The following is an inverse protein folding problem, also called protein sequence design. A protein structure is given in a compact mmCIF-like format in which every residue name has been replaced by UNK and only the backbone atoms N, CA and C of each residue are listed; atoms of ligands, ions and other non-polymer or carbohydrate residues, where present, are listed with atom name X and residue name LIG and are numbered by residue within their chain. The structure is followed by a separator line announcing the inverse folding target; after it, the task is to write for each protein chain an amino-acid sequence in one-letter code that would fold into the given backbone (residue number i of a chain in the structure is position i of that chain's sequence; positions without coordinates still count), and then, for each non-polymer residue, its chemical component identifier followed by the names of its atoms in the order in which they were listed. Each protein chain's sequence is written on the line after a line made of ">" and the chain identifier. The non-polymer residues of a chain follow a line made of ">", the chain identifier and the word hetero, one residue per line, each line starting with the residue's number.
data_IF_359291841351
#
_entry.id   IF_359291841351
#
_cell.length_a   1.000
_cell.length_b   1.000
_cell.length_c   1.000
_cell.angle_alpha   90.00
_cell.angle_beta   90.00
_cell.angle_gamma   90.00
#
_symmetry.space_group_name_H-M   'P 1'
#
loop_
_entity.id
_entity.type
_entity.pdbx_description
1 polymer ?
#
# COMPACT_ATOMS: atom_id res chain seq x y z
N UNK A 1 -20.99 -27.45 31.41
CA UNK A 1 -20.92 -28.07 30.69
C UNK A 1 -20.43 -26.50 30.00
N UNK A 2 -18.71 -26.03 30.18
CA UNK A 2 -18.21 -24.48 30.45
C UNK A 2 -17.57 -24.17 28.48
N UNK A 3 -18.59 -22.97 28.39
CA UNK A 3 -18.48 -22.06 27.24
C UNK A 3 -16.59 -21.83 27.49
N UNK A 4 -16.08 -22.09 26.55
CA UNK A 4 -14.60 -21.16 26.19
C UNK A 4 -14.89 -20.22 24.99
N UNK A 5 -14.92 -18.86 25.45
CA UNK A 5 -14.82 -17.92 24.93
C UNK A 5 -13.04 -17.80 24.65
N UNK A 6 -12.70 -17.94 23.40
CA UNK A 6 -11.62 -17.58 23.56
C UNK A 6 -11.23 -16.10 23.49
N UNK A 7 -11.14 -15.25 24.05
CA UNK A 7 -10.78 -13.56 24.06
C UNK A 7 -9.61 -13.40 23.10
N UNK A 8 -9.92 -12.62 22.27
CA UNK A 8 -9.08 -11.90 21.29
C UNK A 8 -7.98 -11.34 22.09
N UNK A 9 -6.54 -11.73 21.85
CA UNK A 9 -5.68 -11.22 22.63
C UNK A 9 -5.48 -9.84 22.36
N UNK A 10 -5.55 -9.09 23.10
CA UNK A 10 -5.75 -7.71 23.86
C UNK A 10 -4.50 -7.60 23.47
N UNK A 11 -3.62 -6.47 22.61
CA UNK A 11 -2.49 -6.09 22.92
C UNK A 11 -1.72 -5.93 24.54
N UNK A 12 -0.86 -6.41 24.41
CA UNK A 12 -0.04 -6.26 25.79
C UNK A 12 0.16 -5.17 26.34
N UNK A 13 -0.79 -4.72 27.50
CA UNK A 13 -0.52 -3.87 28.24
C UNK A 13 0.44 -4.25 28.67
N UNK A 14 1.54 -3.42 28.89
CA UNK A 14 2.89 -3.65 30.00
C UNK A 14 2.68 -2.88 31.28
N UNK A 15 2.67 -3.84 31.99
CA UNK A 15 2.58 -3.96 33.38
C UNK A 15 3.85 -4.70 33.66
N UNK A 16 5.29 -3.70 33.93
CA UNK A 16 6.46 -4.18 35.15
C UNK A 16 7.58 -5.03 34.49
N UNK A 17 8.47 -4.58 33.76
CA UNK A 17 9.87 -5.01 33.73
C UNK A 17 10.44 -6.57 33.30
N UNK A 18 10.63 -6.61 31.69
CA UNK A 18 11.35 -7.13 31.08
C UNK A 18 11.74 -6.04 30.04
N UNK A 19 13.45 -5.64 30.85
CA UNK A 19 13.87 -5.04 29.67
C UNK A 19 14.48 -5.59 28.51
N UNK A 20 13.32 -5.48 27.23
CA UNK A 20 13.55 -6.31 25.76
C UNK A 20 14.33 -5.47 25.02
N UNK A 21 15.05 -6.00 24.68
CA UNK A 21 16.59 -5.12 23.35
C UNK A 21 15.31 -4.33 22.42
N UNK A 22 15.60 -3.36 21.99
CA UNK A 22 15.07 -3.12 20.69
C UNK A 22 15.41 -3.91 19.57
N UNK A 23 14.64 -4.14 18.63
CA UNK A 23 14.66 -4.98 17.54
C UNK A 23 14.57 -4.00 16.31
N UNK A 24 15.78 -3.71 15.37
CA UNK A 24 15.76 -2.59 14.00
C UNK A 24 14.75 -2.80 13.44
N UNK A 25 14.60 -3.82 13.05
CA UNK A 25 13.40 -4.65 11.66
C UNK A 25 11.90 -4.16 12.22
N UNK A 26 11.69 -3.78 13.56
CA UNK A 26 10.07 -2.80 13.97
C UNK A 26 10.59 -1.44 13.65
N UNK A 27 11.19 -0.51 13.04
CA UNK A 27 11.26 0.29 13.09
C UNK A 27 11.51 1.01 11.77
N UNK A 28 10.49 1.84 11.51
CA UNK A 28 10.67 2.62 10.31
C UNK A 28 11.37 4.45 10.50
N UNK A 29 11.76 4.17 11.54
CA UNK A 29 12.34 5.89 11.58
C UNK A 29 13.66 5.50 12.57
N UNK A 30 14.77 5.64 11.99
CA UNK A 30 16.33 5.02 12.59
C UNK A 30 16.68 5.88 13.82
N UNK A 31 16.07 6.54 13.74
CA UNK A 31 16.37 8.18 15.41
C UNK A 31 15.46 7.69 16.10
N UNK A 32 14.25 7.13 15.80
CA UNK A 32 13.25 6.19 16.95
C UNK A 32 14.07 4.83 17.40
N UNK A 33 14.32 4.13 16.69
CA UNK A 33 14.99 3.09 17.29
C UNK A 33 16.33 3.46 17.68
N UNK A 34 17.10 4.55 17.26
CA UNK A 34 18.68 4.93 18.44
C UNK A 34 18.13 5.58 19.76
N UNK A 35 17.44 6.25 19.84
CA UNK A 35 16.54 6.39 21.28
C UNK A 35 16.27 5.30 22.24
N UNK A 36 15.49 4.70 21.49
CA UNK A 36 15.12 3.40 22.61
C UNK A 36 16.32 2.44 22.63
N UNK A 37 17.25 2.57 21.97
CA UNK A 37 18.45 1.63 21.95
C UNK A 37 19.48 2.28 23.27
N UNK A 38 19.10 3.63 23.15
CA UNK A 38 19.82 4.41 24.42
C UNK A 38 19.59 4.52 25.31
N UNK A 39 18.27 4.07 25.36
CA UNK A 39 16.96 4.09 26.59
C UNK A 39 17.88 2.63 27.47
N UNK A 40 17.14 1.79 26.56
CA UNK A 40 18.02 0.39 27.05
C UNK A 40 18.85 0.44 27.97
N UNK A 41 20.31 0.40 26.26
CA UNK A 41 21.44 0.22 27.27
C UNK A 41 21.29 1.28 28.51
N UNK A 42 21.12 2.57 28.47
CA UNK A 42 21.22 3.24 30.14
C UNK A 42 20.52 2.25 31.40
N UNK A 43 19.39 2.18 30.75
CA UNK A 43 19.09 1.20 31.99
C UNK A 43 19.31 -0.13 32.16
N UNK A 44 19.83 -1.00 31.19
CA UNK A 44 20.63 -2.11 31.65
C UNK A 44 21.99 -2.22 32.02
N UNK A 45 22.69 -0.95 32.18
CA UNK A 45 24.08 -0.89 32.51
C UNK A 45 23.71 0.05 33.40
N UNK A 46 22.57 0.28 34.52
CA UNK A 46 21.94 1.11 35.46
C UNK A 46 22.63 0.54 36.51
N UNK A 47 23.58 1.12 37.63
CA UNK A 47 24.38 0.28 38.92
C UNK A 47 25.66 -0.23 38.33
N UNK A 48 26.28 -0.47 37.18
CA UNK A 48 27.61 -1.07 36.90
C UNK A 48 28.43 0.58 37.06
N UNK A 49 29.35 0.37 37.08
CA UNK A 49 31.01 1.27 37.35
C UNK A 49 31.37 2.27 36.38
N UNK A 50 30.59 1.84 34.95
CA UNK A 50 30.53 2.98 34.05
C UNK A 50 29.19 2.56 33.45
N UNK A 51 28.01 2.86 33.91
CA UNK A 51 26.75 3.70 33.25
C UNK A 51 26.58 3.61 31.66
N UNK A 52 26.24 3.62 30.74
CA UNK A 52 26.27 4.06 29.48
C UNK A 52 25.65 5.18 29.18
N UNK A 53 26.43 6.01 28.44
CA UNK A 53 26.16 7.54 28.12
C UNK A 53 26.60 7.44 26.66
N UNK A 54 26.08 8.77 26.33
CA UNK A 54 26.48 9.37 24.55
C UNK A 54 27.90 9.25 24.58
N UNK A 55 28.77 9.76 25.36
CA UNK A 55 30.15 9.53 25.02
C UNK A 55 30.61 7.95 25.12
N UNK A 56 30.11 6.92 25.66
CA UNK A 56 30.54 5.56 25.62
C UNK A 56 29.96 5.21 24.54
N UNK A 57 28.72 5.37 23.85
CA UNK A 57 28.55 5.39 22.35
C UNK A 57 29.60 5.51 21.41
N UNK A 58 29.91 7.14 21.45
CA UNK A 58 30.89 8.16 20.82
C UNK A 58 31.90 7.15 20.57
N UNK A 59 32.69 6.51 21.51
CA UNK A 59 33.68 5.68 21.82
C UNK A 59 33.76 4.44 20.99
N UNK A 60 32.31 3.63 21.21
CA UNK A 60 32.77 2.93 20.88
C UNK A 60 32.08 2.55 19.12
N UNK A 61 31.55 3.47 18.73
CA UNK A 61 31.42 4.36 16.63
C UNK A 61 33.00 5.02 16.61
N UNK A 62 34.02 4.97 17.36
CA UNK A 62 35.05 6.31 17.18
C UNK A 62 35.15 7.59 16.61
N UNK A 63 33.92 8.11 17.29
CA UNK A 63 34.03 9.61 16.99
C UNK A 63 34.25 10.26 18.45
N UNK A 64 34.94 11.30 17.68
CA UNK A 64 35.38 12.38 18.45
C UNK A 64 34.59 13.10 19.28
N UNK A 65 32.98 13.43 19.29
CA UNK A 65 32.26 14.06 19.49
C UNK A 65 31.11 13.30 20.64
N UNK A 66 31.63 13.74 21.74
CA UNK A 66 30.58 12.59 23.01
C UNK A 66 29.32 13.31 22.60
N UNK A 67 28.63 14.33 22.21
CA UNK A 67 27.16 14.25 22.13
C UNK A 67 26.75 14.02 20.81
N UNK A 68 27.53 13.41 19.74
CA UNK A 68 26.95 12.68 18.32
C UNK A 68 25.53 12.16 18.30
N UNK A 69 25.66 11.15 18.58
CA UNK A 69 24.32 10.41 19.13
C UNK A 69 23.03 11.27 19.39
N UNK A 70 23.28 11.69 20.57
CA UNK A 70 22.30 12.77 20.95
C UNK A 70 21.90 14.19 19.98
N UNK A 71 22.59 14.39 19.17
CA UNK A 71 22.32 15.26 18.06
C UNK A 71 21.57 14.50 17.07
N UNK A 72 22.17 13.57 16.47
CA UNK A 72 21.01 12.64 15.11
C UNK A 72 19.99 12.25 16.47
N UNK A 73 19.71 12.03 17.47
CA UNK A 73 18.28 11.58 18.18
C UNK A 73 17.49 12.52 18.33
N UNK A 74 17.72 13.74 18.41
CA UNK A 74 17.21 14.79 18.42
C UNK A 74 17.13 15.59 17.20
N UNK A 75 17.59 15.12 15.55
CA UNK A 75 17.19 15.31 14.27
C UNK A 75 18.21 16.48 14.24
N UNK A 76 18.99 17.62 14.95
CA UNK A 76 19.84 18.11 14.72
C UNK A 76 21.17 17.58 13.92
N UNK A 77 21.13 16.71 13.22
CA UNK A 77 22.12 16.24 12.54
C UNK A 77 21.74 14.77 11.54
N UNK A 78 22.45 15.13 10.38
CA UNK A 78 21.97 13.46 9.42
C UNK A 78 23.04 12.32 9.67
N UNK A 79 22.70 11.35 8.91
CA UNK A 79 23.93 10.19 9.54
C UNK A 79 23.99 10.32 7.77
N UNK A 80 25.70 10.76 7.71
CA UNK A 80 26.33 10.36 6.48
C UNK A 80 27.00 8.41 6.18
N UNK A 81 27.30 8.02 5.22
CA UNK A 81 27.32 6.87 4.87
C UNK A 81 28.70 6.51 5.61
N UNK A 82 29.62 6.50 5.67
CA UNK A 82 30.59 6.58 6.92
C UNK A 82 30.43 6.32 7.84
N UNK A 83 29.35 7.36 8.66
CA UNK A 83 28.86 7.34 10.02
C UNK A 83 27.88 5.70 10.15
N UNK A 84 27.33 5.54 9.63
CA UNK A 84 26.41 4.37 9.17
C UNK A 84 27.12 3.63 10.05
N UNK A 85 27.88 2.79 8.98
CA UNK A 85 29.58 1.95 9.23
C UNK A 85 29.82 1.90 11.07
N UNK A 86 30.01 3.18 11.50
CA UNK A 86 30.81 3.07 12.55
C UNK A 86 29.74 3.06 13.80
N UNK A 87 28.27 3.51 13.32
CA UNK A 87 26.91 3.22 14.36
C UNK A 87 26.74 1.73 14.44
N UNK A 88 26.66 1.33 13.00
CA UNK A 88 26.58 -0.40 12.94
C UNK A 88 27.99 -1.29 13.55
N UNK A 89 29.07 -0.59 13.88
CA UNK A 89 30.00 -1.45 14.80
C UNK A 89 29.41 -0.50 16.26
N UNK A 90 29.37 0.24 15.98
CA UNK A 90 28.83 0.58 18.06
C UNK A 90 27.46 -0.07 18.56
N UNK A 91 26.34 -0.02 17.61
CA UNK A 91 25.21 -0.87 17.82
C UNK A 91 25.42 -2.65 17.83
N UNK A 92 26.76 -2.68 17.39
CA UNK A 92 26.94 -4.45 17.46
C UNK A 92 26.67 -5.24 16.44
N UNK A 93 26.52 -4.36 15.18
CA UNK A 93 25.51 -5.17 14.11
C UNK A 93 26.17 -5.95 13.39
N UNK A 94 25.92 -6.78 12.93
CA UNK A 94 26.45 -8.05 11.41
C UNK A 94 26.33 -7.10 10.36
N UNK A 95 26.89 -8.29 9.41
CA UNK A 95 26.87 -7.32 8.10
C UNK A 95 25.33 -7.05 7.24
N UNK A 96 24.36 -8.16 7.78
CA UNK A 96 23.09 -8.04 7.62
C UNK A 96 22.06 -6.73 7.86
N UNK A 97 22.68 -6.75 9.38
CA UNK A 97 21.60 -5.84 9.92
C UNK A 97 22.19 -4.77 9.76
N UNK A 98 23.74 -4.03 9.42
CA UNK A 98 24.24 -3.11 9.11
C UNK A 98 24.04 -2.54 7.65
N UNK A 99 23.61 -2.69 7.08
CA UNK A 99 23.03 -2.80 5.63
C UNK A 99 21.38 -2.38 5.97
N UNK A 100 20.52 -3.28 6.64
CA UNK A 100 19.50 -2.91 6.60
C UNK A 100 19.35 -1.82 7.62
N UNK A 101 20.19 -1.27 8.48
CA UNK A 101 20.21 0.22 9.01
C UNK A 101 20.17 1.31 8.14
N UNK A 102 21.59 0.69 7.01
CA UNK A 102 21.78 1.78 5.86
C UNK A 102 20.43 2.07 5.01
N UNK A 103 20.13 1.49 4.85
CA UNK A 103 18.68 1.44 3.86
C UNK A 103 17.57 2.03 4.72
N UNK A 104 17.28 2.00 6.28
CA UNK A 104 16.53 2.31 7.01
C UNK A 104 17.13 4.11 7.24
N UNK A 105 18.15 4.33 7.00
CA UNK A 105 18.94 5.85 7.14
C UNK A 105 18.20 6.71 5.53
N UNK A 106 18.93 5.88 4.73
CA UNK A 106 18.78 6.30 3.38
C UNK A 106 17.39 6.55 3.05
N UNK A 107 16.54 5.91 3.54
CA UNK A 107 14.91 5.70 3.46
C UNK A 107 14.09 7.37 3.94
N UNK A 108 14.62 7.66 5.61
CA UNK A 108 14.16 8.22 6.10
C UNK A 108 14.99 9.96 6.06
N UNK A 109 16.19 9.70 5.31
CA UNK A 109 16.62 11.09 5.00
C UNK A 109 16.46 11.55 3.26
N UNK A 110 16.09 10.37 3.06
CA UNK A 110 15.76 11.27 1.33
C UNK A 110 14.80 12.07 1.29
N UNK A 111 14.46 13.31 0.80
CA UNK A 111 14.07 14.33 0.42
C UNK A 111 13.02 14.08 -1.01
N UNK A 112 13.38 14.03 -1.73
CA UNK A 112 13.06 13.40 -3.45
C UNK A 112 12.11 12.27 -2.62
N UNK A 113 10.85 12.28 -3.38
CA UNK A 113 9.75 10.87 -3.30
C UNK A 113 10.34 10.06 -3.53
N UNK A 114 10.87 9.69 -4.83
CA UNK A 114 11.10 9.01 -6.17
C UNK A 114 12.21 8.41 -4.96
N UNK A 115 13.19 8.91 -5.11
CA UNK A 115 14.49 8.35 -4.03
C UNK A 115 14.03 7.33 -2.22
N UNK A 116 13.03 8.15 -1.97
CA UNK A 116 12.27 7.63 -0.40
C UNK A 116 11.89 6.28 -0.95
N UNK A 117 10.92 6.20 -2.22
CA UNK A 117 10.07 5.08 -2.27
C UNK A 117 11.17 3.70 -3.36
N UNK A 118 12.04 4.11 -4.02
CA UNK A 118 13.17 2.76 -3.72
C UNK A 118 14.04 2.64 -2.89
N UNK A 119 14.48 3.21 -1.82
CA UNK A 119 15.29 2.90 -0.72
C UNK A 119 14.04 2.03 0.34
N UNK A 120 12.85 2.81 0.29
CA UNK A 120 11.45 1.34 1.20
C UNK A 120 11.37 0.09 0.53
N UNK A 121 11.70 0.28 -1.02
CA UNK A 121 11.31 -0.59 -1.42
C UNK A 121 12.79 -1.83 -1.44
N UNK A 122 14.02 -1.36 -1.23
CA UNK A 122 15.11 -2.00 -0.79
C UNK A 122 15.06 -2.56 0.50
N UNK A 123 14.34 -1.36 1.46
CA UNK A 123 14.63 -2.25 3.02
C UNK A 123 13.64 -3.22 2.86
N UNK A 124 12.90 -2.93 2.17
CA UNK A 124 11.14 -3.90 2.62
C UNK A 124 12.42 -6.07 1.61
N UNK A 125 12.61 -5.58 0.78
CA UNK A 125 12.98 -6.62 0.04
C UNK A 125 14.37 -7.52 0.99
N UNK A 126 15.12 -6.66 1.31
CA UNK A 126 16.21 -6.91 2.15
C UNK A 126 15.84 -7.72 3.55
N UNK A 127 14.77 -7.10 4.18
CA UNK A 127 14.00 -7.64 5.38
C UNK A 127 13.66 -8.60 5.27
N UNK A 128 12.64 -9.52 4.41
CA UNK A 128 12.10 -10.07 3.58
C UNK A 128 13.33 -11.46 3.12
N UNK A 129 14.28 -10.59 2.46
CA UNK A 129 15.59 -11.65 2.29
C UNK A 129 15.98 -12.44 3.75
N UNK A 130 16.56 -11.65 4.32
CA UNK A 130 17.22 -11.87 5.47
C UNK A 130 16.20 -13.18 6.29
N UNK A 131 14.85 -12.57 6.58
CA UNK A 131 14.08 -13.28 7.18
C UNK A 131 13.88 -14.73 6.59
N UNK A 132 13.83 -15.28 5.23
CA UNK A 132 13.89 -16.18 4.72
C UNK A 132 15.09 -17.40 4.97
N UNK A 133 16.17 -16.45 5.02
CA UNK A 133 17.76 -17.12 5.44
C UNK A 133 17.43 -17.44 6.31
N UNK A 134 17.55 -17.21 7.27
CA UNK A 134 17.19 -17.38 8.82
C UNK A 134 16.15 -18.56 9.15
N UNK A 135 15.08 -18.53 8.22
CA UNK A 135 14.05 -19.62 8.24
C UNK A 135 13.17 -19.15 9.40
N UNK A 136 12.91 -18.13 9.81
CA UNK A 136 11.83 -17.34 10.28
C UNK A 136 10.40 -17.44 9.57
N UNK A 137 10.65 -17.30 7.88
CA UNK A 137 9.54 -17.12 7.17
C UNK A 137 10.08 -19.01 6.15
N UNK A 138 9.51 -19.40 6.56
CA UNK A 138 9.39 -20.74 5.52
C UNK A 138 9.11 -20.79 4.59
N UNK A 139 10.86 -20.70 3.84
CA UNK A 139 10.66 -20.82 1.96
C UNK A 139 9.37 -20.94 1.43
N UNK A 140 8.93 -22.31 1.71
CA UNK A 140 7.55 -23.02 0.92
C UNK A 140 6.27 -22.07 1.48
N UNK A 141 6.15 -21.40 2.37
CA UNK A 141 5.01 -20.25 2.92
C UNK A 141 5.44 -19.17 2.29
N UNK A 142 6.61 -18.67 1.81
CA UNK A 142 6.83 -17.25 1.28
C UNK A 142 6.81 -17.53 -0.56
N UNK A 143 7.22 -19.13 -0.92
CA UNK A 143 6.66 -19.33 -2.34
C UNK A 143 5.11 -19.51 -2.14
N UNK A 144 5.08 -19.59 -1.43
CA UNK A 144 2.82 -18.98 -1.63
C UNK A 144 2.37 -17.97 -1.75
N UNK A 145 3.68 -17.12 -1.40
CA UNK A 145 3.29 -15.50 -1.26
C UNK A 145 2.65 -14.91 -2.78
N UNK A 146 1.12 -14.67 -2.73
CA UNK A 146 0.70 -14.22 -4.43
C UNK A 146 1.65 -13.14 -4.82
N UNK A 147 2.12 -13.52 -5.90
CA UNK A 147 3.41 -11.86 -6.16
C UNK A 147 2.33 -11.27 -6.96
N UNK A 148 2.27 -9.66 -6.42
CA UNK A 148 1.27 -8.92 -7.46
C UNK A 148 0.84 -9.27 -9.36
N UNK A 149 1.85 -9.95 -9.63
CA UNK A 149 2.19 -10.56 -10.84
C UNK A 149 1.22 -11.11 -10.55
N UNK A 150 1.04 -12.58 -10.04
CA UNK A 150 0.04 -13.44 -10.21
C UNK A 150 -1.16 -12.92 -9.79
N UNK A 151 -1.62 -12.08 -9.16
CA UNK A 151 -3.07 -11.23 -9.16
C UNK A 151 -3.10 -10.17 -10.33
N UNK A 152 -2.55 -10.17 -11.39
CA UNK A 152 -2.39 -9.16 -11.81
C UNK A 152 -2.72 -9.94 -13.50
N UNK A 153 -1.72 -11.45 -13.56
CA UNK A 153 -2.26 -12.30 -14.73
C UNK A 153 -3.65 -12.87 -14.53
N UNK A 154 -4.11 -12.95 -13.31
CA UNK A 154 -5.53 -13.87 -12.79
C UNK A 154 -6.35 -12.95 -13.54
N UNK A 155 -6.27 -11.37 -13.50
CA UNK A 155 -7.25 -10.54 -13.78
C UNK A 155 -7.31 -10.33 -15.11
N UNK A 156 -6.12 -10.18 -15.66
CA UNK A 156 -5.81 -10.38 -17.24
C UNK A 156 -6.56 -11.63 -18.27
N UNK A 157 -7.01 -12.70 -17.02
CA UNK A 157 -7.75 -13.47 -18.19
C UNK A 157 -9.17 -13.09 -18.42
N UNK A 158 -9.33 -12.41 -17.99
CA UNK A 158 -10.45 -11.35 -17.77
C UNK A 158 -10.44 -10.38 -19.13
N UNK A 159 -8.71 -10.10 -19.21
CA UNK A 159 -9.03 -9.21 -20.20
C UNK A 159 -9.11 -9.43 -22.03
N UNK A 160 -9.70 -8.70 -22.98
CA UNK A 160 -9.85 -9.04 -24.41
C UNK A 160 -8.14 -8.86 -25.00
N UNK A 161 -7.99 -10.03 -25.62
CA UNK A 161 -6.52 -10.11 -26.94
C UNK A 161 -5.55 -10.52 -25.98
N UNK A 162 -5.52 -10.47 -24.59
CA UNK A 162 -3.82 -11.24 -24.04
C UNK A 162 -3.51 -12.39 -24.43
N UNK A 163 -2.44 -12.46 -24.89
CA UNK A 163 -1.41 -13.54 -24.88
C UNK A 163 -0.46 -13.89 -24.11
N UNK A 164 -1.05 -15.23 -23.26
CA UNK A 164 -0.50 -16.06 -22.02
C UNK A 164 1.33 -16.16 -22.23
N UNK A 165 1.90 -15.89 -23.43
CA UNK A 165 3.22 -16.04 -23.61
C UNK A 165 4.29 -14.87 -22.48
N UNK A 166 5.59 -15.43 -22.07
CA UNK A 166 6.12 -14.50 -21.15
C UNK A 166 6.44 -13.11 -21.95
N UNK A 167 6.55 -13.18 -23.04
CA UNK A 167 7.05 -12.20 -23.57
C UNK A 167 5.98 -10.84 -24.00
N UNK A 168 5.02 -11.31 -24.34
CA UNK A 168 3.58 -10.70 -24.18
C UNK A 168 2.97 -10.03 -23.30
N UNK A 169 3.22 -10.75 -22.00
CA UNK A 169 2.43 -10.68 -20.64
C UNK A 169 3.44 -9.34 -20.19
N UNK A 170 5.22 -9.90 -20.26
CA UNK A 170 6.00 -8.63 -19.74
C UNK A 170 6.37 -7.49 -20.61
N UNK A 171 5.48 -7.00 -22.08
CA UNK A 171 5.19 -6.34 -22.58
C UNK A 171 3.66 -5.48 -22.09
N UNK A 172 2.80 -6.43 -22.05
CA UNK A 172 1.38 -5.80 -21.23
C UNK A 172 1.38 -5.34 -19.92
N UNK A 173 2.50 -6.21 -18.91
CA UNK A 173 2.97 -5.29 -17.73
C UNK A 173 3.85 -4.37 -17.91
N UNK A 174 4.53 -3.88 -19.06
CA UNK A 174 4.76 -2.41 -18.53
C UNK A 174 6.74 -2.67 -18.22
N UNK A 175 7.22 -3.91 -18.37
CA UNK A 175 8.28 -4.14 -18.25
C UNK A 175 8.75 -3.82 -16.32
N UNK A 176 7.12 -4.21 -16.03
CA UNK A 176 7.49 -3.67 -14.16
C UNK A 176 7.69 -5.46 -13.76
N UNK A 177 7.47 -6.91 -14.18
CA UNK A 177 8.06 -8.26 -13.93
C UNK A 177 8.83 -8.19 -14.80
N UNK A 178 10.12 -9.19 -14.26
CA UNK A 178 10.31 -9.98 -14.72
C UNK A 178 9.78 -11.33 -15.21
N UNK A 179 10.96 -11.93 -16.65
CA UNK A 179 10.26 -12.89 -17.19
C UNK A 179 10.21 -14.14 -16.14
N UNK A 180 11.05 -14.40 -15.34
CA UNK A 180 11.19 -15.55 -13.92
C UNK A 180 9.72 -15.24 -13.67
N UNK A 181 9.55 -13.95 -12.56
CA UNK A 181 8.21 -13.26 -12.31
C UNK A 181 7.21 -14.11 -12.84
N UNK A 182 7.36 -13.63 -14.06
CA UNK A 182 5.85 -14.35 -14.55
C UNK A 182 5.43 -15.45 -14.81
N UNK A 183 6.87 -16.09 -15.09
CA UNK A 183 6.69 -17.77 -15.11
C UNK A 183 6.60 -18.26 -13.96
N UNK A 184 6.69 -17.71 -12.59
CA UNK A 184 6.56 -18.51 -11.38
C UNK A 184 5.41 -18.17 -11.31
N UNK A 185 4.39 -16.95 -11.69
CA UNK A 185 3.05 -16.32 -11.15
C UNK A 185 2.08 -17.41 -12.10
N UNK A 186 2.64 -17.47 -13.68
CA UNK A 186 1.64 -18.50 -14.20
C UNK A 186 1.56 -19.88 -14.01
N UNK A 187 2.92 -20.58 -13.48
CA UNK A 187 2.74 -22.15 -12.91
C UNK A 187 2.13 -22.17 -11.53
N UNK A 188 2.37 -20.92 -10.52
CA UNK A 188 1.57 -20.63 -9.57
C UNK A 188 -0.19 -20.99 -9.48
N UNK A 189 -1.01 -20.45 -10.53
CA UNK A 189 -2.00 -20.10 -10.83
C UNK A 189 -2.47 -21.63 -11.17
N UNK A 190 -1.91 -22.26 -12.07
CA UNK A 190 -2.18 -23.49 -12.81
C UNK A 190 -2.00 -24.55 -11.65
N UNK A 191 -0.94 -24.72 -10.83
CA UNK A 191 -0.74 -25.93 -10.44
C UNK A 191 -1.05 -25.56 -9.06
N UNK A 192 -1.87 -24.28 -8.23
CA UNK A 192 -3.24 -23.84 -7.63
C UNK A 192 -4.57 -24.78 -7.79
N UNK A 193 -4.51 -24.51 -9.02
CA UNK A 193 -5.52 -24.75 -9.49
C UNK A 193 -6.68 -23.81 -10.25
N UNK A 194 -6.13 -22.38 -9.86
CA UNK A 194 -6.69 -21.42 -9.98
C UNK A 194 -7.28 -20.47 -11.44
N UNK A 195 -6.50 -21.23 -12.05
CA UNK A 195 -6.31 -20.84 -13.49
C UNK A 195 -6.05 -22.50 -14.16
N UNK A 196 -6.96 -22.70 -15.49
CA UNK A 196 -6.79 -24.27 -16.20
C UNK A 196 -6.84 -23.70 -17.57
N UNK A 197 -6.50 -24.63 -18.21
CA UNK A 197 -6.28 -24.74 -19.98
C UNK A 197 -7.86 -25.32 -20.67
N UNK A 198 -8.12 -24.36 -20.95
CA UNK A 198 -9.55 -25.09 -22.05
C UNK A 198 -9.54 -26.44 -22.65
N UNK A 199 -9.98 -27.57 -22.45
CA UNK A 199 -9.27 -28.83 -23.11
C UNK A 199 -9.83 -28.65 -24.38
N UNK A 200 -10.32 -27.48 -25.20
CA UNK A 200 -11.06 -27.46 -26.64
C UNK A 200 -10.04 -26.06 -27.28
N UNK A 201 -10.48 -25.53 -26.83
CA UNK A 201 -9.79 -24.09 -27.38
C UNK A 201 -8.37 -23.45 -26.43
N UNK A 202 -7.66 -24.33 -25.80
CA UNK A 202 -6.54 -24.18 -25.38
C UNK A 202 -6.43 -22.86 -24.37
N UNK A 203 -7.26 -21.53 -24.17
CA UNK A 203 -7.11 -20.86 -23.77
C UNK A 203 -7.45 -21.02 -22.50
N UNK A 204 -6.74 -19.91 -21.52
CA UNK A 204 -6.45 -19.89 -20.07
C UNK A 204 -7.98 -19.32 -19.26
N UNK A 205 -8.69 -20.38 -18.57
CA UNK A 205 -9.97 -19.91 -17.93
C UNK A 205 -9.62 -19.75 -16.39
N UNK A 206 -10.11 -19.24 -15.83
CA UNK A 206 -10.59 -18.94 -14.01
C UNK A 206 -11.38 -20.26 -13.78
N UNK A 207 -11.02 -21.23 -12.79
CA UNK A 207 -11.52 -22.27 -12.33
C UNK A 207 -12.44 -21.82 -11.25
N UNK A 208 -14.13 -22.50 -11.60
CA UNK A 208 -14.85 -21.82 -10.82
C UNK A 208 -14.74 -22.21 -9.28
N UNK A 209 -13.79 -22.69 -8.44
CA UNK A 209 -13.18 -22.56 -7.27
C UNK A 209 -13.26 -21.39 -6.89
N UNK A 210 -14.75 -21.17 -6.12
CA UNK A 210 -14.54 -20.24 -4.72
C UNK A 210 -12.72 -20.41 -4.48
N UNK A 211 -12.35 -19.18 -4.35
CA UNK A 211 -10.70 -19.53 -3.28
C UNK A 211 -11.27 -19.13 -2.06
N UNK A 212 -10.71 -20.45 -1.40
CA UNK A 212 -11.21 -20.75 -0.35
C UNK A 212 -9.93 -19.48 0.54
N UNK A 213 -10.47 -18.92 1.56
CA UNK A 213 -9.48 -17.90 1.84
C UNK A 213 -8.77 -18.40 2.64
N UNK A 214 -7.09 -17.77 2.36
CA UNK A 214 -6.49 -19.10 3.15
C UNK A 214 -6.40 -18.81 4.49
N UNK A 215 -6.27 -19.81 5.01
CA UNK A 215 -6.78 -19.96 6.60
C UNK A 215 -5.04 -18.87 7.02
N UNK A 216 -5.24 -17.94 7.83
CA UNK A 216 -3.85 -17.16 8.16
C UNK A 216 -3.08 -16.44 7.08
N UNK A 217 -3.47 -15.49 6.43
CA UNK A 217 -2.28 -15.39 6.05
C UNK A 217 -1.60 -14.30 6.92
N UNK A 218 -0.03 -14.48 6.60
CA UNK A 218 0.48 -13.91 7.95
C UNK A 218 0.78 -12.45 7.53
N UNK A 219 0.48 -11.80 8.69
CA UNK A 219 0.56 -10.01 8.71
C UNK A 219 1.86 -9.61 7.76
N UNK A 220 3.04 -10.16 8.04
CA UNK A 220 4.23 -9.38 7.22
C UNK A 220 4.08 -9.99 5.73
N UNK A 221 3.22 -10.75 5.22
CA UNK A 221 2.96 -11.40 4.01
C UNK A 221 1.79 -9.77 2.83
N UNK A 222 0.85 -10.06 3.80
CA UNK A 222 -0.19 -8.65 3.55
C UNK A 222 0.41 -7.33 3.46
N UNK A 223 1.36 -7.16 4.48
CA UNK A 223 2.12 -5.87 4.03
C UNK A 223 2.58 -5.50 2.92
N UNK A 224 3.82 -6.36 2.71
CA UNK A 224 4.47 -6.55 1.82
C UNK A 224 3.42 -6.94 0.58
N UNK A 225 2.51 -7.33 0.38
CA UNK A 225 1.85 -7.34 -0.92
C UNK A 225 1.28 -5.78 -1.20
N UNK A 226 0.37 -5.84 -0.41
CA UNK A 226 -0.25 -3.70 -0.45
C UNK A 226 1.09 -2.70 -0.31
N UNK A 227 2.16 -2.92 0.10
CA UNK A 227 3.23 -2.00 -0.37
C UNK A 227 3.92 -1.80 -2.17
N UNK A 228 3.75 -3.33 -2.27
CA UNK A 228 4.12 -2.97 -3.74
C UNK A 228 2.66 -2.71 -5.00
N UNK A 229 2.09 -3.15 -4.00
CA UNK A 229 0.21 -2.63 -5.20
C UNK A 229 0.65 -0.89 -4.39
N UNK A 230 0.79 -0.26 -3.54
CA UNK A 230 1.22 1.14 -3.48
C UNK A 230 2.19 1.81 -4.12
N UNK A 231 3.10 0.89 -4.23
CA UNK A 231 4.01 1.36 -5.32
C UNK A 231 3.88 1.54 -6.99
N UNK A 232 3.09 0.67 -7.26
CA UNK A 232 2.02 0.94 -8.53
C UNK A 232 1.51 1.92 -8.44
N UNK A 233 0.59 2.26 -7.98
CA UNK A 233 0.01 3.21 -7.20
C UNK A 233 0.62 4.56 -8.01
N UNK A 234 1.75 4.67 -7.21
CA UNK A 234 2.31 5.93 -7.14
C UNK A 234 3.60 6.12 -8.22
N UNK A 235 3.85 4.95 -9.14
CA UNK A 235 4.41 4.82 -10.19
C UNK A 235 3.44 5.16 -11.52
N UNK A 236 2.33 4.58 -11.19
CA UNK A 236 1.65 5.16 -11.74
C UNK A 236 0.85 6.94 -11.79
N UNK A 237 1.33 7.84 -10.85
CA UNK A 237 1.09 8.98 -10.76
C UNK A 237 2.03 9.72 -11.56
N UNK A 238 3.23 9.28 -11.66
CA UNK A 238 4.37 10.06 -12.21
C UNK A 238 4.31 9.25 -14.03
N UNK A 239 3.93 8.13 -13.99
CA UNK A 239 3.68 7.73 -16.05
C UNK A 239 3.02 7.14 -16.34
N UNK A 240 1.45 7.60 -15.76
CA UNK A 240 0.47 7.65 -16.33
C UNK A 240 -0.08 8.82 -16.77
N UNK A 241 -1.73 9.21 -17.82
CA UNK A 241 -1.71 10.07 -18.25
C UNK A 241 -3.07 10.40 -16.77
N UNK A 242 -3.28 11.93 -16.77
CA UNK A 242 -4.34 12.05 -15.65
C UNK A 242 -5.94 11.62 -16.07
N UNK A 243 -5.77 11.31 -17.56
CA UNK A 243 -6.94 10.90 -18.35
C UNK A 243 -6.86 9.45 -17.93
N UNK A 244 -6.16 9.37 -17.60
CA UNK A 244 -6.33 7.36 -17.41
C UNK A 244 -6.23 6.72 -16.57
N UNK A 245 -6.34 7.87 -15.13
CA UNK A 245 -5.79 7.20 -13.67
C UNK A 245 -6.85 8.24 -13.14
N UNK A 246 -7.46 7.86 -11.80
CA UNK A 246 -7.98 8.48 -10.88
C UNK A 246 -7.61 8.81 -9.39
N UNK A 247 -6.80 9.99 -9.00
CA UNK A 247 -6.13 10.61 -7.49
C UNK A 247 -6.96 11.28 -7.07
N UNK A 248 -7.57 11.36 -6.23
CA UNK A 248 -8.53 11.85 -5.28
C UNK A 248 -7.66 12.20 -4.04
N UNK A 249 -7.53 13.19 -3.19
CA UNK A 249 -7.21 13.40 -1.99
C UNK A 249 -8.09 14.04 -0.96
N UNK A 250 -8.40 13.36 0.14
CA UNK A 250 -9.25 14.16 1.45
C UNK A 250 -8.67 14.36 2.80
N UNK A 251 -8.16 15.40 3.14
CA UNK A 251 -7.82 15.41 4.93
C UNK A 251 -9.38 16.32 5.73
N UNK A 252 -8.91 14.92 6.95
CA UNK A 252 -10.49 15.26 7.69
C UNK A 252 -10.16 15.18 9.16
N UNK A 253 -10.57 15.38 9.90
CA UNK A 253 -10.45 15.54 11.15
C UNK A 253 -12.23 14.82 11.88
N UNK A 254 -11.59 13.15 12.18
CA UNK A 254 -12.53 12.14 12.77
C UNK A 254 -11.82 11.77 14.47
N UNK A 255 -14.07 11.05 14.56
CA UNK A 255 -13.64 10.96 15.86
C UNK A 255 -13.53 9.21 15.86
N UNK A 256 -13.07 8.63 16.93
CA UNK A 256 -12.92 6.61 16.48
C UNK A 256 -14.25 6.06 15.25
N UNK A 257 -15.36 6.90 16.07
CA UNK A 257 -16.73 5.93 15.97
C UNK A 257 -16.58 6.20 14.47
N UNK A 258 -16.61 7.65 13.89
CA UNK A 258 -16.60 7.92 12.27
C UNK A 258 -15.27 7.66 11.74
N UNK A 259 -14.16 7.45 11.98
CA UNK A 259 -13.29 6.52 11.72
C UNK A 259 -13.41 5.08 11.32
N UNK A 260 -14.15 4.23 12.73
CA UNK A 260 -14.79 3.16 12.01
C UNK A 260 -15.63 2.93 11.13
N UNK A 261 -16.70 4.17 11.21
CA UNK A 261 -17.99 3.66 9.94
C UNK A 261 -17.60 3.85 8.56
N UNK A 262 -16.21 4.81 8.19
CA UNK A 262 -15.84 5.00 7.05
C UNK A 262 -15.08 3.79 6.61
N UNK A 263 -14.27 3.07 7.23
CA UNK A 263 -13.48 1.31 7.02
C UNK A 263 -14.65 0.91 7.04
N UNK A 264 -15.73 1.12 7.83
CA UNK A 264 -17.16 -0.14 6.90
C UNK A 264 -17.28 0.24 5.60
N UNK A 265 -17.45 1.55 5.63
CA UNK A 265 -18.19 2.20 4.28
C UNK A 265 -17.09 1.71 3.03
N UNK A 266 -16.27 1.79 3.05
CA UNK A 266 -14.69 1.47 2.25
C UNK A 266 -14.40 -0.37 1.85
N UNK A 267 -15.00 -0.70 3.13
CA UNK A 267 -14.93 -2.90 2.92
C UNK A 267 -16.54 -2.78 1.88
N UNK A 268 -17.48 -2.44 2.05
CA UNK A 268 -18.86 -2.68 1.36
C UNK A 268 -18.60 -1.97 0.30
N UNK A 269 -18.31 -0.98 -0.28
CA UNK A 269 -17.17 -0.26 -1.59
C UNK A 269 -16.62 -1.08 -2.53
N UNK A 270 -15.63 -1.59 -1.76
CA UNK A 270 -14.61 -2.32 -2.58
C UNK A 270 -15.34 -3.74 -3.06
N UNK A 271 -16.00 -4.41 -1.59
CA UNK A 271 -16.94 -5.52 -2.37
C UNK A 271 -17.69 -5.75 -3.56
N UNK A 272 -18.66 -4.43 -3.34
CA UNK A 272 -19.41 -4.28 -4.15
C UNK A 272 -18.82 -4.19 -6.08
N UNK A 273 -18.03 -3.05 -5.85
CA UNK A 273 -16.83 -3.32 -7.13
C UNK A 273 -16.38 -4.08 -7.85
N UNK A 274 -16.04 -5.11 -6.65
CA UNK A 274 -15.22 -6.14 -7.40
C UNK A 274 -16.43 -7.83 -7.66
N UNK A 275 -17.89 -7.91 -6.87
CA UNK A 275 -19.26 -8.37 -7.42
C UNK A 275 -19.56 -8.05 -8.63
N UNK A 276 -19.55 -6.57 -8.92
CA UNK A 276 -19.89 -5.97 -10.20
C UNK A 276 -19.40 -6.35 -11.10
N UNK A 277 -18.00 -6.19 -11.53
CA UNK A 277 -16.98 -6.46 -12.28
C UNK A 277 -16.91 -7.52 -12.53
N UNK A 278 -16.98 -8.66 -11.63
CA UNK A 278 -16.87 -10.42 -11.40
C UNK A 278 -18.21 -10.49 -12.66
N UNK A 279 -19.49 -10.41 -12.26
CA UNK A 279 -20.88 -10.08 -12.65
C UNK A 279 -20.60 -10.49 -14.71
N UNK A 280 -19.52 -8.57 -14.62
CA UNK A 280 -19.48 -8.26 -16.02
C UNK A 280 -18.68 -8.96 -17.14
N UNK A 281 -17.82 -9.90 -15.73
CA UNK A 281 -16.53 -10.25 -16.72
C UNK A 281 -17.03 -11.79 -17.52
N UNK A 282 -18.19 -12.40 -16.85
CA UNK A 282 -19.09 -13.25 -17.12
C UNK A 282 -20.01 -13.38 -18.24
N UNK A 283 -20.01 -12.01 -18.32
CA UNK A 283 -21.03 -11.48 -19.94
C UNK A 283 -19.56 -11.14 -20.96
N UNK A 284 -18.82 -10.51 -20.65
CA UNK A 284 -18.12 -9.36 -21.74
C UNK A 284 -16.36 -9.96 -21.35
N UNK A 285 -15.10 -9.81 -22.18
CA UNK A 285 -13.86 -9.10 -21.76
C UNK A 285 -13.57 -7.95 -21.52
N UNK A 286 -12.71 -7.60 -20.49
CA UNK A 286 -12.46 -5.97 -20.20
C UNK A 286 -11.60 -5.41 -21.11
N UNK A 287 -11.00 -4.22 -21.33
CA UNK A 287 -10.15 -3.87 -22.24
C UNK A 287 -8.61 -3.97 -21.68
N UNK A 288 -8.73 -3.29 -20.43
CA UNK A 288 -7.60 -3.36 -19.64
C UNK A 288 -7.61 -3.70 -18.16
N UNK A 289 -6.72 -4.41 -17.13
CA UNK A 289 -6.69 -4.35 -15.82
C UNK A 289 -5.99 -3.24 -15.26
N UNK A 290 -7.43 -2.77 -13.89
CA UNK A 290 -6.71 -1.61 -13.30
C UNK A 290 -6.66 -1.99 -11.87
N UNK A 291 -5.49 -1.21 -11.14
CA UNK A 291 -5.15 -1.75 -9.67
C UNK A 291 -6.17 -0.22 -9.51
N UNK A 292 -7.32 -1.02 -8.17
CA UNK A 292 -7.77 0.09 -7.31
C UNK A 292 -7.17 -0.14 -5.70
N UNK A 293 -6.80 0.95 -5.39
CA UNK A 293 -5.83 0.74 -3.88
C UNK A 293 -6.89 2.39 -3.59
N UNK A 294 -7.54 1.62 -2.14
CA UNK A 294 -7.92 2.74 -1.34
C UNK A 294 -7.77 2.67 0.42
N UNK A 295 -7.45 3.81 0.43
CA UNK A 295 -6.08 4.19 2.04
C UNK A 295 -6.92 5.55 2.79
N UNK A 296 -7.13 4.69 3.86
CA UNK A 296 -7.72 5.59 5.28
C UNK A 296 -6.54 5.44 6.76
N UNK A 297 -5.80 6.08 6.84
CA UNK A 297 -4.88 6.07 8.09
C UNK A 297 -4.51 7.52 8.92
N UNK A 298 -4.46 7.39 10.03
CA UNK A 298 -4.30 8.50 10.70
C UNK A 298 -3.21 8.98 10.11
N UNK A 299 -2.42 10.42 10.23
CA UNK A 299 -1.30 11.09 9.73
C UNK A 299 -0.78 12.14 11.16
N UNK A 300 -1.87 12.06 12.06
CA UNK A 300 -1.39 12.57 13.37
C UNK A 300 -1.73 11.81 14.58
N UNK A 301 -1.02 11.75 15.88
CA UNK A 301 -1.77 11.41 16.98
C UNK A 301 -2.56 12.09 17.10
N UNK A 302 -3.57 11.16 18.47
CA UNK A 302 -4.41 12.06 19.54
C UNK A 302 -3.47 13.09 20.16
N UNK A 303 -4.44 14.39 20.26
CA UNK A 303 -3.80 15.36 21.28
C UNK A 303 -3.40 14.99 22.61
N UNK A 304 -2.75 14.96 23.46
CA UNK A 304 -2.28 15.01 24.29
C UNK A 304 -3.15 15.72 25.53
N UNK A 305 -4.68 14.76 26.43
CA UNK A 305 -5.78 15.57 27.19
C UNK A 305 -6.46 15.22 26.85
N UNK A 306 -6.60 14.84 25.46
CA UNK A 306 -8.50 14.04 25.04
C UNK A 306 -8.66 12.48 25.37
N UNK A 307 -8.92 12.59 26.76
CA UNK A 307 -9.81 11.58 27.35
C UNK A 307 -10.62 10.65 26.51
N UNK A 308 -9.99 9.53 26.15
CA UNK A 308 -10.86 8.36 25.36
C UNK A 308 -11.99 7.93 26.09
N UNK A 309 -13.49 8.56 26.10
CA UNK A 309 -14.69 8.36 26.37
C UNK A 309 -14.90 7.09 25.21
N UNK A 310 -15.21 5.91 25.94
CA UNK A 310 -15.79 5.17 25.54
C UNK A 310 -17.46 5.09 25.07
N UNK A 311 -17.41 5.35 23.64
CA UNK A 311 -19.12 5.55 23.33
C UNK A 311 -19.38 4.15 22.94
N UNK A 312 -19.94 3.58 24.00
CA UNK A 312 -20.81 2.58 23.25
C UNK A 312 -22.49 3.12 23.35
N UNK A 313 -22.74 3.30 22.26
CA UNK A 313 -24.60 3.65 21.64
C UNK A 313 -24.65 3.82 20.36
N UNK A 314 -25.12 2.77 20.37
CA UNK A 314 -25.67 2.95 18.71
C UNK A 314 -27.11 3.58 18.45
N UNK A 315 -26.02 5.03 18.43
CA UNK A 315 -27.45 5.94 18.15
C UNK A 315 -27.83 5.99 16.39
N UNK A 316 -28.89 4.59 16.42
CA UNK A 316 -29.49 4.66 15.00
C UNK A 316 -30.89 3.56 15.34
N UNK A 317 -31.89 3.64 16.07
CA UNK A 317 -33.32 2.92 15.92
C UNK A 317 -33.66 2.96 14.65
N UNK A 318 -33.12 1.95 13.73
CA UNK A 318 -34.31 1.97 12.47
C UNK A 318 -35.34 1.10 13.12
N UNK A 319 -36.65 2.13 12.81
CA UNK A 319 -37.80 1.33 12.67
C UNK A 319 -38.06 0.37 11.60
N UNK A 320 -37.84 -0.93 11.28
CA UNK A 320 -38.34 -1.48 10.36
C UNK A 320 -39.47 -1.59 10.32
N UNK A 321 -40.14 -0.56 9.13
CA UNK A 321 -41.73 -0.93 8.83
C UNK A 321 -41.63 -2.11 8.01
N UNK A 322 -42.70 -2.84 8.71
CA UNK A 322 -43.25 -4.27 8.08
C UNK A 322 -43.43 -4.05 6.36
N UNK A 323 -43.07 -4.90 6.04
CA UNK A 323 -43.74 -5.14 4.35
C UNK A 323 -44.49 -5.49 4.23
N UNK A 324 -45.98 -4.91 3.80
CA UNK A 324 -47.01 -4.79 3.66
C UNK A 324 -47.67 -5.70 2.31
N UNK A 325 -47.30 -6.70 2.13
CA UNK A 325 -47.95 -7.23 1.08
C UNK A 325 -49.19 -6.56 0.38
N UNK A 326 -49.51 -5.91 -0.31
CA UNK A 326 -50.48 -5.27 -1.22
C UNK A 326 -50.60 -6.67 -2.39
N UNK A 327 -51.55 -7.14 -2.42
CA UNK A 327 -52.11 -7.95 -3.72
C UNK A 327 -52.62 -6.97 -4.49
N UNK A 328 -52.74 -6.41 -5.65
CA UNK A 328 -53.78 -5.85 -6.50
C UNK A 328 -54.10 -6.69 -7.63
N UNK A 329 -55.12 -6.96 -8.00
CA UNK A 329 -56.17 -8.16 -8.60
C UNK A 329 -56.24 -7.46 -9.74
N UNK A 330 -56.02 -8.14 -10.86
CA UNK A 330 -56.65 -8.42 -12.43
C UNK A 330 -57.69 -6.93 -13.02
N UNK A 331 -57.24 -6.16 -13.63
CA UNK A 331 -58.39 -6.08 -14.77
C UNK A 331 -57.53 -5.80 -16.20
N UNK A 332 -58.20 -6.06 -17.01
CA UNK A 332 -57.67 -6.23 -18.73
C UNK A 332 -58.17 -4.61 -19.40
N UNK A 333 -57.83 -4.33 -19.99
CA UNK A 333 -58.46 -3.80 -21.80
C UNK A 333 -57.66 -2.36 -21.88
N UNK A 334 -57.57 -3.42 -23.11
CA UNK A 334 -57.22 -2.32 -24.49
C UNK A 334 -55.97 -1.18 -25.12
N UNK A 335 -55.01 -1.13 -25.94
CA UNK A 335 -54.82 -0.55 -26.73
C UNK A 335 -54.96 1.04 -27.19
N UNK A 336 -54.43 1.49 -27.57
CA UNK A 336 -53.72 2.34 -28.94
C UNK A 336 -52.22 2.74 -29.02
N UNK A 337 -51.69 3.03 -30.33
CA UNK A 337 -49.99 2.98 -30.39
C UNK A 337 -50.64 4.97 -31.22
N UNK A 338 -48.86 5.18 -30.89
CA UNK A 338 -48.79 6.13 -31.51
C UNK A 338 -47.47 6.07 -31.44
N UNK A 339 -46.20 6.56 -32.15
CA UNK A 339 -44.86 7.05 -32.60
C UNK A 339 -45.38 8.30 -32.97
N UNK A 340 -44.70 9.45 -32.93
CA UNK A 340 -43.51 9.73 -33.81
C UNK A 340 -42.12 10.36 -33.41
N UNK A 341 -41.06 9.72 -33.81
CA UNK A 341 -40.00 10.74 -34.68
C UNK A 341 -38.95 11.20 -34.25
N UNK A 342 -37.71 10.89 -34.57
CA UNK A 342 -36.28 11.65 -33.87
C UNK A 342 -36.20 12.71 -35.21
N UNK A 343 -34.99 13.39 -34.56
CA UNK A 343 -34.53 14.42 -35.26
C UNK A 343 -33.07 15.02 -34.46
N UNK A 344 -31.95 14.54 -35.07
CA UNK A 344 -30.98 14.91 -35.45
C UNK A 344 -30.17 15.10 -36.94
N UNK A 345 -28.87 15.87 -37.12
CA UNK A 345 -28.61 17.32 -36.74
C UNK A 345 -28.48 17.65 -38.22
N UNK A 346 -27.39 18.36 -38.22
CA UNK A 346 -27.11 19.37 -39.32
C UNK A 346 -26.05 20.53 -38.89
N UNK A 347 -25.10 20.96 -40.00
CA UNK A 347 -23.92 21.51 -39.58
C UNK A 347 -22.91 22.43 -40.06
N UNK A 348 -22.17 23.28 -39.17
CA UNK A 348 -21.22 24.00 -39.95
C UNK A 348 -19.45 23.47 -39.72
N UNK A 349 -18.91 23.96 -41.12
CA UNK A 349 -17.53 23.80 -40.56
C UNK A 349 -16.47 24.92 -41.53
N UNK A 350 -15.14 25.01 -41.59
CA UNK A 350 -14.13 25.28 -41.10
C UNK A 350 -13.07 26.44 -41.52
N UNK A 351 -12.47 26.68 -40.59
CA UNK A 351 -10.78 27.55 -41.07
C UNK A 351 -9.81 26.84 -40.61
N UNK A 352 -9.15 27.19 -41.33
CA UNK A 352 -7.47 26.56 -42.07
C UNK A 352 -6.30 27.49 -41.42
N UNK A 353 -5.39 26.39 -41.22
CA UNK A 353 -4.13 26.41 -40.90
C UNK A 353 -2.77 27.71 -41.01
N UNK A 354 -2.11 27.67 -40.24
CA UNK A 354 -0.48 27.86 -40.97
C UNK A 354 0.57 27.94 -39.85
N UNK A 355 1.11 26.85 -40.46
CA UNK A 355 2.77 27.84 -39.62
C UNK A 355 4.09 27.53 -41.10
N UNK A 356 5.01 28.85 -40.88
CA UNK A 356 6.48 27.79 -40.57
C UNK A 356 7.18 28.72 -39.83
N UNK A 357 8.31 28.42 -39.12
CA UNK A 357 9.89 28.25 -38.66
C UNK A 357 10.31 29.29 -38.12
N UNK A 358 11.59 28.23 -37.26
CA UNK A 358 13.09 28.82 -37.14
C UNK A 358 13.43 29.22 -35.79
N UNK A 359 13.80 28.57 -34.83
CA UNK A 359 15.39 28.77 -34.21
C UNK A 359 15.52 30.16 -33.27
N UNK A 360 16.04 30.22 -32.45
CA UNK A 360 17.49 29.75 -31.18
C UNK A 360 17.43 29.94 -29.63
N UNK A 361 18.56 29.25 -29.62
CA UNK A 361 18.46 28.99 -27.59
C UNK A 361 18.74 30.28 -27.15
N UNK A 362 18.20 29.96 -25.95
CA UNK A 362 18.44 30.48 -24.78
C UNK A 362 17.82 30.23 -23.40
N UNK A 363 18.59 29.62 -22.55
CA UNK A 363 18.43 29.34 -21.09
C UNK A 363 17.58 30.51 -20.00
N UNK A 364 16.74 30.74 -19.61
CA UNK A 364 16.64 31.39 -18.44
C UNK A 364 15.65 30.67 -17.55
N UNK A 365 15.69 30.15 -16.27
CA UNK A 365 14.88 29.79 -15.10
C UNK A 365 14.00 30.90 -14.37
N UNK A 366 12.78 30.78 -14.72
CA UNK A 366 11.44 31.18 -13.97
C UNK A 366 9.79 30.81 -14.67
N UNK A 367 9.49 30.27 -13.90
CA UNK A 367 7.75 30.48 -14.40
C UNK A 367 7.49 28.97 -13.61
N UNK A 368 8.29 27.99 -12.74
CA UNK A 368 7.13 27.57 -11.95
C UNK A 368 6.98 28.12 -10.83
N UNK A 369 6.89 29.20 -10.55
CA UNK A 369 6.79 30.21 -9.37
C UNK A 369 5.60 30.81 -9.21
N UNK A 370 4.99 30.62 -10.40
CA UNK A 370 3.54 31.38 -10.82
C UNK A 370 2.61 30.41 -10.94
N UNK A 371 2.18 29.04 -10.63
CA UNK A 371 1.43 28.42 -10.28
C UNK A 371 0.95 28.14 -9.12
N UNK A 372 1.43 28.75 -8.06
CA UNK A 372 1.10 28.12 -6.60
C UNK A 372 0.05 29.23 -5.93
N UNK A 373 -0.16 30.11 -6.81
CA UNK A 373 -1.29 31.22 -6.44
C UNK A 373 -2.63 31.37 -6.92
N UNK A 374 -3.16 29.91 -7.03
CA UNK A 374 -4.80 30.15 -7.32
C UNK A 374 -5.15 28.74 -7.27
N UNK A 375 -5.15 28.75 -5.92
CA UNK A 375 -6.10 27.30 -5.22
C UNK A 375 -6.80 27.85 -4.28
N UNK A 376 -6.22 29.63 -3.92
CA UNK A 376 -7.42 29.69 -2.92
C UNK A 376 -8.58 30.84 -3.35
N UNK A 377 -9.01 30.67 -4.56
CA UNK A 377 -10.50 31.34 -4.67
C UNK A 377 -11.83 30.52 -4.73
N UNK A 378 -11.27 29.37 -4.47
CA UNK A 378 -12.11 28.20 -5.14
C UNK A 378 -13.19 27.94 -4.12
N UNK A 379 -13.03 28.47 -2.73
CA UNK A 379 -13.63 28.36 -1.26
C UNK A 379 -13.90 29.66 -1.00
N UNK A 380 -15.36 30.45 -1.48
CA UNK A 380 -15.79 31.40 -1.13
C UNK A 380 -17.43 31.30 -1.70
#
# INVERSE_FOLDING_TARGET
>A
MQNNHQEFGKGKENSMTSLVPPVLSDYMNYRQFLADFYKFKRQSSKGSLRAYNYAVFSAAANIKSPNYLKMIIEGKRNLSDDMIGKFGKALGFNKEQTEEFRLLVQFTQATDPADRNMYLKKLSEHRVGVKLKTGEIDRKSFEKVPNWVAWIIYAMVDQEGVSFDNTALKKLLRGKASEDEIENALASLLNSGDLRRDEVTGELKKARSLTESPEDIPVALVRKLQSQLMYLGLESLYQDQPTDREFGTLTMSLTKAEFEEIKFKLRQMRKSINKDNSIARMKSKGERVYQLNIQLFPVTNAADGVAVTPVIQPAIDIKVDEIVETQVAQAEVQAEVQMPVAQTPAPTAPATAATPAAANKGSNVSSLAATAASAADLFR
#
